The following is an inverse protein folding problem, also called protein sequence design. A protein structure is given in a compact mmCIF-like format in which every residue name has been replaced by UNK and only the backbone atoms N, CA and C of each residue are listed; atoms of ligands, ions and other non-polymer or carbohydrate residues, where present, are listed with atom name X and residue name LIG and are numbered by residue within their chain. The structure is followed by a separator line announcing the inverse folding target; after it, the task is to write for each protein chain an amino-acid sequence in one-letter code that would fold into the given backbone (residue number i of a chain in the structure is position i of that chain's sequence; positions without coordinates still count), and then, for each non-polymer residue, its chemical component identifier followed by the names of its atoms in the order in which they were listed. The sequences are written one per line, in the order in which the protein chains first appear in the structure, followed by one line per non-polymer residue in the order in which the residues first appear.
data_IF_633398691623
#
_entry.id   IF_633398691623
#
_cell.length_a   1.000
_cell.length_b   1.000
_cell.length_c   1.000
_cell.angle_alpha   90.00
_cell.angle_beta   90.00
_cell.angle_gamma   90.00
#
_symmetry.space_group_name_H-M   'P 1'
#
loop_
_entity.id
_entity.type
_entity.pdbx_description
1 polymer ?
#
# COMPACT_ATOMS: atom_id res chain seq x y z
N UNK A 1 33.25 -4.13 28.65
CA UNK A 1 33.35 -4.44 27.57
C UNK A 1 34.64 -3.00 26.81
N UNK A 2 35.66 -3.58 25.58
CA UNK A 2 36.10 -3.20 25.26
C UNK A 2 35.80 -2.20 24.11
N UNK A 3 36.25 -0.85 23.75
CA UNK A 3 35.29 0.39 22.62
C UNK A 3 35.40 -0.16 21.55
N UNK A 4 36.26 -1.14 20.96
CA UNK A 4 36.54 -1.80 20.22
C UNK A 4 35.60 -3.04 19.39
N UNK A 5 34.98 -3.74 20.94
CA UNK A 5 34.01 -4.70 20.68
C UNK A 5 32.54 -4.16 20.31
N UNK A 6 32.43 -2.87 21.04
CA UNK A 6 31.37 -1.89 20.96
C UNK A 6 31.04 -1.40 19.52
N UNK A 7 32.14 -1.09 18.83
CA UNK A 7 32.56 -0.26 17.54
C UNK A 7 31.62 -1.63 16.78
N UNK A 8 32.76 -2.66 17.16
CA UNK A 8 32.28 -3.84 15.47
C UNK A 8 30.95 -4.41 15.53
N UNK A 9 30.17 -4.42 17.00
CA UNK A 9 29.15 -4.41 17.11
C UNK A 9 28.00 -3.38 16.69
N UNK A 10 27.51 -2.60 16.98
CA UNK A 10 27.16 -1.10 16.09
C UNK A 10 27.38 -1.14 14.72
N UNK A 11 28.73 -1.58 14.00
CA UNK A 11 28.84 -1.51 12.69
C UNK A 11 28.03 -2.71 11.84
N UNK A 12 27.96 -3.76 12.94
CA UNK A 12 27.06 -5.07 12.18
C UNK A 12 25.74 -4.65 12.60
N UNK A 13 25.30 -4.21 13.68
CA UNK A 13 23.81 -3.87 13.79
C UNK A 13 23.19 -2.54 12.57
N UNK A 14 24.11 -1.50 12.40
CA UNK A 14 23.50 -0.71 11.56
C UNK A 14 23.98 -1.26 10.18
N UNK A 15 24.64 -1.98 9.79
CA UNK A 15 24.25 -2.64 8.50
C UNK A 15 22.94 -3.23 8.17
N UNK A 16 22.71 -4.28 9.33
CA UNK A 16 21.61 -4.95 9.23
C UNK A 16 20.42 -3.66 9.52
N UNK A 17 20.31 -3.28 9.86
CA UNK A 17 19.17 -2.03 10.09
C UNK A 17 19.61 -1.37 8.49
N UNK A 18 20.47 -0.68 8.23
CA UNK A 18 20.25 -0.56 6.54
C UNK A 18 19.45 -1.50 5.32
N UNK A 19 19.87 -2.54 5.46
CA UNK A 19 19.79 -3.78 4.73
C UNK A 19 17.57 -4.09 5.43
N UNK A 20 17.19 -3.79 6.13
CA UNK A 20 16.19 -4.44 6.52
C UNK A 20 15.24 -2.98 5.58
N UNK A 21 15.50 -1.73 6.02
CA UNK A 21 15.44 -0.48 5.40
C UNK A 21 15.27 -0.18 3.74
N UNK A 22 16.44 -0.94 2.99
CA UNK A 22 16.49 -0.99 1.79
C UNK A 22 15.06 -1.65 1.84
N UNK A 23 15.28 -3.10 2.26
CA UNK A 23 14.23 -4.19 1.84
C UNK A 23 12.68 -3.08 2.27
N UNK A 24 12.54 -2.93 3.47
CA UNK A 24 11.14 -2.26 3.54
C UNK A 24 10.93 -0.83 2.64
N UNK A 25 11.87 -0.54 1.53
CA UNK A 25 11.82 0.23 0.52
C UNK A 25 11.37 -0.48 -0.59
N UNK A 26 11.36 -1.27 -0.83
CA UNK A 26 11.66 -2.14 -2.10
C UNK A 26 10.19 -2.77 -2.02
N UNK A 27 10.02 -3.15 -0.59
CA UNK A 27 8.44 -3.62 -0.62
C UNK A 27 7.28 -2.35 -0.87
N UNK A 28 7.76 -1.31 -0.39
CA UNK A 28 6.50 -0.35 -0.72
C UNK A 28 6.37 0.49 -2.02
N UNK A 29 7.46 -0.15 -2.55
CA UNK A 29 8.09 0.13 -4.14
C UNK A 29 7.02 -0.68 -4.77
N UNK A 30 7.27 -1.47 -4.57
CA UNK A 30 6.22 -2.65 -5.55
C UNK A 30 5.00 -3.31 -4.85
N UNK A 31 4.41 -2.69 -3.51
CA UNK A 31 2.95 -2.21 -3.64
C UNK A 31 2.55 -1.88 -4.07
N UNK A 32 3.28 -0.36 -4.25
CA UNK A 32 2.67 0.82 -4.87
C UNK A 32 2.30 0.53 -6.43
N UNK A 33 3.65 -0.20 -7.07
CA UNK A 33 3.44 -0.81 -8.26
C UNK A 33 2.62 -1.53 -8.95
N UNK A 34 2.17 -2.40 -8.28
CA UNK A 34 1.26 -3.72 -8.36
C UNK A 34 -0.16 -3.61 -8.14
N UNK A 35 -0.59 -2.50 -7.21
CA UNK A 35 -1.48 -1.39 -6.76
C UNK A 35 -2.06 -0.62 -8.13
N UNK A 36 -0.99 0.01 -8.31
CA UNK A 36 -1.43 0.96 -9.13
C UNK A 36 -1.75 0.05 -10.31
N UNK A 37 -1.07 -0.70 -10.71
CA UNK A 37 -0.98 -1.26 -12.27
C UNK A 37 -2.66 -2.02 -12.15
N UNK A 38 -2.93 -3.24 -11.46
CA UNK A 38 -4.21 -3.64 -10.85
C UNK A 38 -5.33 -2.78 -10.90
N UNK A 39 -5.47 -1.59 -10.24
CA UNK A 39 -6.60 -0.16 -10.28
C UNK A 39 -6.36 0.70 -11.80
N UNK A 40 -5.64 0.59 -12.51
CA UNK A 40 -5.46 1.25 -13.60
C UNK A 40 -6.14 -0.36 -14.60
N UNK A 41 -5.60 -1.50 -14.78
CA UNK A 41 -6.73 -2.65 -15.75
C UNK A 41 -7.99 -2.59 -14.79
N UNK A 42 -8.25 -2.33 -13.27
CA UNK A 42 -9.71 -1.95 -13.22
C UNK A 42 -10.40 -1.43 -13.73
N UNK A 43 -9.99 -0.03 -13.84
CA UNK A 43 -11.01 1.12 -14.44
C UNK A 43 -10.44 1.06 -16.02
N UNK A 44 -9.86 0.45 -16.74
CA UNK A 44 -9.63 0.39 -17.82
C UNK A 44 -10.85 0.03 -18.66
N UNK A 45 -11.09 -1.47 -17.74
CA UNK A 45 -12.00 -2.53 -17.87
C UNK A 45 -13.58 -1.76 -17.66
N UNK A 46 -13.83 -0.75 -16.51
CA UNK A 46 -14.61 -0.31 -16.51
C UNK A 46 -14.91 0.83 -17.75
N UNK A 47 -13.78 1.59 -18.11
CA UNK A 47 -14.25 2.57 -19.35
C UNK A 47 -14.74 1.97 -20.51
N UNK A 48 -13.65 0.35 -21.04
CA UNK A 48 -14.27 -0.32 -21.92
C UNK A 48 -15.91 -1.28 -21.90
N UNK A 49 -16.73 -0.92 -20.34
CA UNK A 49 -18.20 -1.30 -20.28
C UNK A 49 -18.89 -0.24 -20.65
N UNK A 50 -18.66 0.99 -21.14
CA UNK A 50 -19.53 1.72 -21.75
C UNK A 50 -19.41 1.57 -23.20
N UNK A 51 -18.74 0.90 -23.87
CA UNK A 51 -18.78 0.88 -25.40
C UNK A 51 -19.94 0.50 -25.67
N UNK A 52 -20.67 1.26 -27.22
CA UNK A 52 -21.25 0.94 -27.32
C UNK A 52 -21.53 -0.21 -28.35
N UNK A 53 -22.67 -1.07 -28.20
CA UNK A 53 -22.95 -2.41 -29.31
C UNK A 53 -22.92 -3.54 -28.41
N UNK A 54 -22.23 -3.13 -26.61
CA UNK A 54 -22.57 -4.66 -25.39
C UNK A 54 -24.00 -4.84 -25.64
N UNK A 55 -23.92 -6.07 -25.43
CA UNK A 55 -25.53 -6.34 -24.58
C UNK A 55 -25.69 -5.94 -23.47
N UNK A 56 -26.40 -5.78 -22.50
CA UNK A 56 -26.34 -5.72 -21.01
C UNK A 56 -26.49 -6.61 -19.94
N UNK A 57 -26.08 -7.69 -20.25
CA UNK A 57 -25.47 -8.70 -20.02
C UNK A 57 -24.18 -9.02 -20.19
N UNK A 58 -23.60 -8.42 -20.96
CA UNK A 58 -22.08 -8.61 -21.30
C UNK A 58 -21.75 -7.41 -20.45
N UNK A 59 -21.97 -6.29 -20.87
CA UNK A 59 -21.63 -4.72 -20.19
C UNK A 59 -21.19 -4.86 -18.65
N UNK A 60 -22.30 -5.54 -17.83
CA UNK A 60 -22.74 -5.86 -16.54
C UNK A 60 -21.37 -6.66 -16.34
N UNK A 61 -21.27 -8.40 -17.04
CA UNK A 61 -20.20 -8.67 -16.79
C UNK A 61 -18.92 -8.50 -16.75
N UNK A 62 -18.37 -7.42 -17.64
CA UNK A 62 -17.37 -6.77 -17.92
C UNK A 62 -16.90 -5.71 -16.84
N UNK A 63 -18.42 -5.23 -16.32
CA UNK A 63 -18.14 -4.36 -14.98
C UNK A 63 -18.11 -5.32 -13.19
N UNK A 64 -18.62 -6.01 -13.52
CA UNK A 64 -18.19 -7.13 -12.45
C UNK A 64 -16.61 -7.47 -12.11
N UNK A 65 -16.03 -7.80 -13.60
CA UNK A 65 -14.62 -8.69 -13.51
C UNK A 65 -13.96 -7.16 -13.25
N UNK A 66 -14.23 -6.13 -13.91
CA UNK A 66 -13.59 -5.15 -13.21
C UNK A 66 -13.75 -4.84 -11.86
N UNK A 67 -14.68 -4.99 -11.33
CA UNK A 67 -14.81 -4.79 -9.68
C UNK A 67 -14.19 -6.15 -8.81
N UNK A 68 -14.02 -7.06 -9.54
CA UNK A 68 -13.09 -8.02 -8.83
C UNK A 68 -11.44 -8.04 -8.73
N UNK A 69 -11.61 -7.56 -9.46
CA UNK A 69 -9.89 -6.68 -9.84
C UNK A 69 -9.45 -5.76 -9.04
N UNK A 70 -10.26 -4.59 -8.85
CA UNK A 70 -10.17 -3.85 -8.03
C UNK A 70 -9.78 -4.05 -6.36
N UNK A 71 -11.19 -5.00 -6.14
CA UNK A 71 -11.13 -5.67 -4.61
C UNK A 71 -9.84 -6.63 -4.31
N UNK A 72 -9.36 -7.47 -5.25
CA UNK A 72 -8.21 -8.11 -5.64
C UNK A 72 -6.77 -7.31 -5.23
N UNK A 73 -6.57 -6.12 -5.85
CA UNK A 73 -5.75 -5.22 -6.00
C UNK A 73 -5.83 -4.41 -4.22
N UNK A 74 -7.10 -4.46 -3.43
CA UNK A 74 -7.22 -3.60 -2.70
C UNK A 74 -6.88 -4.73 -1.55
N UNK A 75 -6.71 -6.25 -1.27
CA UNK A 75 -6.74 -7.17 -0.91
C UNK A 75 -4.94 -7.18 -1.08
N UNK A 76 -4.29 -7.46 -2.02
CA UNK A 76 -3.08 -7.16 -2.62
C UNK A 76 -2.47 -5.97 -1.46
N UNK A 77 -2.76 -4.76 -1.58
CA UNK A 77 -2.57 -3.77 -0.86
C UNK A 77 -2.59 -3.98 0.56
N UNK A 78 -3.58 -4.64 1.68
CA UNK A 78 -3.67 -4.90 2.48
C UNK A 78 -2.23 -5.95 3.41
N UNK A 79 -2.46 -7.14 2.36
CA UNK A 79 -0.91 -7.93 2.90
C UNK A 79 0.18 -7.66 2.58
N UNK A 80 1.02 -6.81 1.55
CA UNK A 80 1.71 -5.86 1.83
C UNK A 80 2.23 -4.87 2.62
N UNK A 81 0.65 -3.77 3.01
CA UNK A 81 0.94 -3.34 4.23
C UNK A 81 1.26 -3.50 5.60
N UNK A 82 0.59 -4.88 5.66
CA UNK A 82 0.67 -5.55 7.01
C UNK A 82 2.66 -5.95 7.22
N UNK A 83 3.16 -6.52 6.05
CA UNK A 83 4.43 -6.63 6.33
C UNK A 83 5.19 -5.41 6.05
N UNK A 84 5.20 -4.37 5.71
CA UNK A 84 6.15 -3.43 5.56
C UNK A 84 5.36 -2.86 7.02
N UNK A 85 4.86 -2.54 7.49
CA UNK A 85 3.88 -1.95 9.17
C UNK A 85 5.17 -2.90 9.98
N UNK A 86 4.97 -4.20 10.04
CA UNK A 86 6.32 -4.77 11.04
C UNK A 86 7.62 -4.75 10.76
N UNK A 87 8.09 -4.01 9.19
CA UNK A 87 9.26 -4.24 8.89
C UNK A 87 9.77 -2.55 9.90
N UNK A 88 8.89 -1.65 9.31
CA UNK A 88 8.85 -0.17 10.10
C UNK A 88 8.89 -0.15 11.41
N UNK A 89 7.55 -1.18 12.52
CA UNK A 89 7.84 -1.12 13.83
C UNK A 89 9.68 -1.85 14.27
N UNK A 90 9.76 -2.71 13.75
CA UNK A 90 11.11 -3.34 13.54
C UNK A 90 12.54 -2.66 13.63
N UNK A 91 12.38 -1.64 12.52
CA UNK A 91 13.45 -0.86 12.59
C UNK A 91 13.10 0.52 13.95
N UNK A 92 11.57 1.29 13.93
CA UNK A 92 11.55 1.91 15.25
C UNK A 92 12.21 1.42 16.35
N UNK A 93 12.13 -0.15 16.72
CA UNK A 93 12.48 -0.81 17.82
C UNK A 93 14.13 -0.85 18.39
N UNK A 94 14.70 -0.77 16.74
CA UNK A 94 16.12 -0.71 16.61
C UNK A 94 16.75 0.79 17.21
N UNK A 95 15.90 1.56 16.58
CA UNK A 95 16.29 2.87 17.24
C UNK A 95 16.19 3.27 18.18
N UNK A 96 14.93 3.00 18.80
CA UNK A 96 14.15 3.49 20.39
C UNK A 96 15.69 2.34 21.29
N UNK A 97 16.25 1.01 20.99
CA UNK A 97 16.63 0.67 21.93
C UNK A 97 18.28 1.06 21.84
N UNK A 98 18.78 1.92 20.90
CA UNK A 98 19.65 2.22 21.20
C UNK A 98 20.77 1.64 20.11
N UNK A 99 20.41 0.52 19.37
CA UNK A 99 21.44 -0.78 18.63
C UNK A 99 21.65 -0.03 17.64
N UNK A 100 21.19 1.44 17.24
CA UNK A 100 21.65 1.93 15.62
C UNK A 100 21.67 3.40 15.84
N UNK A 101 22.64 3.68 15.27
CA UNK A 101 23.05 5.13 15.52
C UNK A 101 22.19 5.86 14.27
N UNK A 102 21.23 5.33 13.05
CA UNK A 102 20.65 5.80 12.47
C UNK A 102 19.20 6.33 12.95
N UNK A 103 18.66 6.78 12.86
CA UNK A 103 17.20 7.91 13.43
C UNK A 103 16.20 8.35 12.37
N UNK A 104 15.93 7.79 10.84
CA UNK A 104 15.84 7.43 10.07
C UNK A 104 14.23 7.75 10.33
N UNK A 105 13.67 6.66 10.83
CA UNK A 105 11.94 6.24 11.10
C UNK A 105 11.47 7.51 11.93
N UNK A 106 12.44 7.17 13.13
CA UNK A 106 11.76 8.62 13.54
C UNK A 106 11.77 9.74 13.55
N UNK A 107 12.36 10.21 12.99
CA UNK A 107 12.60 11.59 12.19
C UNK A 107 11.69 12.15 11.08
N UNK A 108 11.51 10.47 9.91
CA UNK A 108 9.94 10.58 9.42
C UNK A 108 8.85 11.07 10.14
N UNK A 109 8.68 10.20 11.29
CA UNK A 109 7.66 10.42 12.39
C UNK A 109 6.86 11.89 12.50
N UNK A 110 8.45 12.02 13.34
CA UNK A 110 8.54 13.10 13.45
C UNK A 110 8.13 14.61 12.71
N UNK A 111 8.67 14.61 11.28
CA UNK A 111 8.00 15.30 10.16
C UNK A 111 6.39 15.09 10.26
N UNK A 112 6.22 14.03 9.57
CA UNK A 112 4.86 13.71 9.33
C UNK A 112 3.60 14.36 10.58
N UNK A 113 4.18 14.27 11.58
CA UNK A 113 3.37 14.95 13.07
C UNK A 113 3.21 16.18 13.13
N UNK A 114 4.42 16.71 12.56
CA UNK A 114 4.68 18.42 12.53
C UNK A 114 3.88 19.02 11.79
N UNK A 115 3.43 18.48 10.13
CA UNK A 115 3.26 19.18 9.35
C UNK A 115 1.76 18.94 8.04
N UNK A 116 1.76 17.45 8.27
CA UNK A 116 0.19 16.87 7.77
C UNK A 116 -0.89 16.55 8.08
N UNK A 117 -1.99 17.20 7.87
CA UNK A 117 -3.02 16.75 8.71
C UNK A 117 -3.45 15.28 8.62
N UNK A 118 -3.67 14.25 9.39
CA UNK A 118 -3.19 12.96 10.21
C UNK A 118 -4.43 11.97 9.28
N UNK A 119 -5.36 12.65 8.85
CA UNK A 119 -6.77 12.56 8.38
C UNK A 119 -7.06 11.43 7.04
N UNK A 120 -6.28 11.20 6.12
CA UNK A 120 -6.74 10.26 5.60
C UNK A 120 -5.53 9.35 5.18
N UNK A 121 -5.25 8.19 5.69
CA UNK A 121 -5.24 6.79 5.73
C UNK A 121 -5.60 6.67 4.11
N UNK A 122 -4.20 5.65 3.24
CA UNK A 122 -4.02 5.45 1.71
C UNK A 122 -5.79 4.46 1.75
N UNK A 123 -5.38 3.46 2.98
CA UNK A 123 -6.04 2.45 3.17
C UNK A 123 -7.97 2.66 3.17
N UNK A 124 -8.01 3.91 3.77
CA UNK A 124 -9.44 4.43 3.46
C UNK A 124 -9.63 4.90 2.58
N UNK A 125 -9.32 5.76 2.04
CA UNK A 125 -9.15 6.18 0.49
C UNK A 125 -9.44 5.17 -0.79
N UNK A 126 -8.18 3.93 -0.46
CA UNK A 126 -8.82 3.02 -1.41
C UNK A 126 -9.88 2.05 -1.08
N UNK A 127 -10.50 1.85 0.19
CA UNK A 127 -11.81 1.09 0.75
C UNK A 127 -13.08 2.32 0.12
N UNK A 128 -12.66 3.72 0.48
CA UNK A 128 -13.82 4.55 0.12
C UNK A 128 -14.07 3.96 -1.72
N UNK A 129 -13.36 4.37 -3.01
CA UNK A 129 -13.10 4.39 -3.47
C UNK A 129 -13.91 3.35 -4.69
N UNK A 130 -13.37 1.82 -3.74
CA UNK A 130 -13.77 0.36 -4.30
C UNK A 130 -15.10 0.27 -3.49
N UNK A 131 -15.86 0.81 -2.37
CA UNK A 131 -17.56 1.26 -1.90
C UNK A 131 -18.28 2.17 -3.01
N UNK A 132 -17.96 3.06 -2.95
CA UNK A 132 -18.34 3.77 -4.64
C UNK A 132 -18.15 3.30 -6.08
N UNK A 133 -17.30 2.77 -6.20
CA UNK A 133 -16.95 1.91 -7.55
C UNK A 133 -18.25 0.56 -7.44
N UNK A 134 -18.29 0.17 -6.48
CA UNK A 134 -19.70 -1.55 -5.76
C UNK A 134 -20.78 -0.71 -6.43
N UNK A 135 -20.76 0.75 -5.78
CA UNK A 135 -22.21 1.38 -5.83
C UNK A 135 -23.05 1.29 -7.11
N UNK A 136 -21.74 1.83 -7.79
CA UNK A 136 -22.09 2.31 -9.48
C UNK A 136 -22.07 1.43 -10.20
N UNK A 137 -21.75 0.16 -9.92
CA UNK A 137 -21.81 -0.76 -10.83
C UNK A 137 -23.25 -1.70 -10.48
N UNK A 138 -23.76 -1.28 -9.15
CA UNK A 138 -25.00 -1.66 -8.84
C UNK A 138 -26.06 -0.82 -9.71
N UNK A 139 -26.34 0.40 -9.24
CA UNK A 139 -26.59 1.47 -9.83
C UNK A 139 -26.51 1.25 -11.19
N UNK A 140 -25.61 0.97 -12.11
CA UNK A 140 -25.81 0.47 -13.91
C UNK A 140 -26.90 -0.32 -13.81
N UNK A 141 -26.31 -1.48 -12.77
CA UNK A 141 -27.16 -2.63 -13.57
C UNK A 141 -28.55 -1.94 -12.92
N UNK A 142 -28.89 -1.62 -11.88
CA UNK A 142 -30.78 -1.05 -11.79
C UNK A 142 -31.09 -0.37 -12.91
N UNK A 143 -30.30 0.50 -13.33
CA UNK A 143 -31.27 1.45 -14.55
C UNK A 143 -31.17 0.81 -15.92
N UNK A 144 -29.88 -0.65 -16.45
CA UNK A 144 -29.83 -0.83 -17.72
C UNK A 144 -30.49 -2.41 -17.51
N UNK A 145 -31.46 -2.73 -16.15
CA UNK A 145 -32.27 -3.98 -16.31
C UNK A 145 -33.62 -3.66 -16.90
#
# INVERSE_FOLDING_TARGET
MSDEQAQHLTGTDDEIYMKIWKAEQQYISTRWNNVTFFIGISFAILGFSFQSGLLPGEAFAIRTSGLVVYWFAYVFYLHFYAYTHFLRSYLIDMETSGRTKHNIQSRAKATINRGINKHFSTRKILLYVGICYTLEVILLFLVHL
#
